data_IF_165769839405
#
_entry.id   IF_165769839405
#
_cell.length_a   1.000
_cell.length_b   1.000
_cell.length_c   1.000
_cell.angle_alpha   90.00
_cell.angle_beta   90.00
_cell.angle_gamma   90.00
#
_symmetry.space_group_name_H-M   'P 1'
#
loop_
_entity.id
_entity.type
_entity.pdbx_description
1 polymer ?
#
# COMPACT_ATOMS: atom_id res chain seq x y z
N UNK A 1 22.16 7.93 5.80
CA UNK A 1 22.44 7.52 4.43
C UNK A 1 22.73 6.23 4.62
N UNK A 2 23.03 5.47 5.45
CA UNK A 2 23.36 3.77 5.10
C UNK A 2 22.15 3.75 5.89
N UNK A 3 21.83 3.95 6.94
CA UNK A 3 20.02 3.41 7.24
C UNK A 3 19.22 3.65 6.38
N UNK A 4 18.57 4.66 5.52
CA UNK A 4 18.28 4.78 4.32
C UNK A 4 18.66 3.44 3.25
N UNK A 5 20.17 3.21 3.16
CA UNK A 5 19.85 2.20 2.02
C UNK A 5 19.39 0.93 2.70
N UNK A 6 20.41 0.55 4.30
CA UNK A 6 19.31 -0.72 4.71
C UNK A 6 17.86 -1.07 4.81
N UNK A 7 17.15 0.16 5.06
CA UNK A 7 15.97 0.10 4.79
C UNK A 7 14.99 -0.53 3.20
N UNK A 8 16.40 0.23 2.02
CA UNK A 8 15.95 -0.53 0.82
C UNK A 8 16.60 -2.00 0.31
N UNK A 9 17.53 -1.93 0.87
CA UNK A 9 18.02 -3.46 1.50
C UNK A 9 16.67 -4.26 2.34
N UNK A 10 16.36 -4.11 3.18
CA UNK A 10 15.09 -4.92 3.85
C UNK A 10 14.01 -5.21 3.15
N UNK A 11 13.83 -4.22 1.82
CA UNK A 11 12.49 -3.79 1.31
C UNK A 11 13.09 -5.51 0.25
N UNK A 12 13.73 -5.13 -0.43
CA UNK A 12 14.48 -5.95 -1.35
C UNK A 12 14.55 -7.60 -1.07
N UNK A 13 14.88 -7.60 0.29
CA UNK A 13 14.59 -9.23 1.21
C UNK A 13 13.43 -9.72 1.20
N UNK A 14 12.76 -8.80 1.82
CA UNK A 14 11.15 -8.94 1.64
C UNK A 14 10.49 -9.31 0.30
N UNK A 15 10.64 -8.52 -0.41
CA UNK A 15 10.01 -8.80 -2.11
C UNK A 15 10.65 -10.18 -2.38
N UNK A 16 11.85 -10.88 -2.73
CA UNK A 16 12.66 -11.90 -2.61
C UNK A 16 11.83 -12.95 -1.68
N UNK A 17 11.61 -12.61 -0.83
CA UNK A 17 11.05 -13.83 0.25
C UNK A 17 9.97 -14.11 -0.20
N UNK A 18 8.78 -13.28 -0.43
CA UNK A 18 7.47 -13.17 -1.21
C UNK A 18 7.56 -13.77 -2.74
N UNK A 19 8.45 -13.86 -2.74
CA UNK A 19 8.60 -14.47 -4.47
C UNK A 19 7.92 -13.65 -5.18
N UNK A 20 8.04 -11.71 -5.17
CA UNK A 20 7.45 -11.00 -6.15
C UNK A 20 8.82 -10.88 -7.15
N UNK A 21 8.45 -10.75 -8.31
CA UNK A 21 9.86 -11.07 -9.36
C UNK A 21 10.32 -9.59 -9.43
N UNK A 22 11.59 -9.89 -9.58
CA UNK A 22 12.21 -8.78 -9.83
C UNK A 22 12.44 -7.50 -10.88
N UNK A 23 11.76 -7.81 -11.90
CA UNK A 23 11.59 -6.39 -12.76
C UNK A 23 10.35 -5.24 -12.55
N UNK A 24 10.33 -4.65 -12.92
CA UNK A 24 9.11 -3.54 -12.69
C UNK A 24 8.63 -3.44 -11.19
N UNK A 25 9.68 -3.75 -10.76
CA UNK A 25 9.47 -2.56 -9.18
C UNK A 25 9.75 -1.22 -9.14
N UNK A 26 8.88 -0.26 -8.40
CA UNK A 26 8.99 1.15 -8.40
C UNK A 26 8.76 1.60 -6.98
N UNK A 27 9.41 2.75 -6.54
CA UNK A 27 9.30 3.01 -5.23
C UNK A 27 8.94 4.36 -5.74
N UNK A 28 8.20 5.19 -5.03
CA UNK A 28 7.64 6.27 -4.70
C UNK A 28 8.15 6.81 -3.23
N UNK A 29 8.93 7.75 -3.48
CA UNK A 29 9.93 8.48 -1.94
C UNK A 29 9.68 9.72 -1.90
N UNK A 30 9.33 10.07 -0.23
CA UNK A 30 9.65 11.25 -0.55
C UNK A 30 10.59 11.93 -0.38
N UNK A 31 10.96 13.67 -0.62
CA UNK A 31 12.24 14.18 -0.88
C UNK A 31 13.24 14.14 0.10
N UNK A 32 12.91 14.06 1.10
CA UNK A 32 13.68 13.77 2.69
C UNK A 32 14.80 12.52 2.70
N UNK A 33 13.93 11.63 1.95
CA UNK A 33 14.11 10.25 1.74
C UNK A 33 15.27 10.20 1.17
N UNK A 34 14.78 10.52 -0.24
CA UNK A 34 15.79 10.82 -1.38
C UNK A 34 17.62 11.86 -0.91
N UNK A 35 17.21 12.48 -0.43
CA UNK A 35 17.95 13.29 -0.10
C UNK A 35 18.76 12.28 0.72
N UNK A 36 18.47 11.75 1.74
CA UNK A 36 19.51 10.48 2.78
C UNK A 36 19.86 9.44 1.78
N UNK A 37 19.55 8.75 0.86
CA UNK A 37 20.05 8.08 0.04
C UNK A 37 20.92 8.50 -0.70
N UNK A 38 21.11 9.70 -1.05
CA UNK A 38 21.90 10.78 -2.12
C UNK A 38 23.42 11.01 -1.32
N UNK A 39 23.13 11.14 -0.01
CA UNK A 39 23.79 11.57 0.98
C UNK A 39 24.45 10.16 1.09
N UNK A 40 24.34 8.91 0.84
CA UNK A 40 25.28 7.87 1.29
C UNK A 40 26.44 7.09 0.13
N UNK A 41 27.72 6.90 0.78
CA UNK A 41 28.53 6.99 -0.23
C UNK A 41 28.50 5.69 -1.51
N UNK A 42 27.84 4.48 -0.70
CA UNK A 42 27.27 3.84 -2.01
C UNK A 42 26.67 4.28 -3.06
N UNK A 43 25.73 5.24 -3.05
CA UNK A 43 24.84 5.72 -3.90
C UNK A 43 26.14 6.67 -4.91
N UNK A 44 26.71 7.73 -3.91
CA UNK A 44 27.68 8.35 -4.77
C UNK A 44 28.49 7.64 -6.11
N UNK A 45 29.01 6.27 -5.64
CA UNK A 45 29.71 4.96 -6.54
C UNK A 45 28.90 4.91 -7.74
N UNK A 46 27.48 4.75 -7.60
CA UNK A 46 26.66 3.92 -8.62
C UNK A 46 26.20 5.12 -9.16
N UNK A 47 26.03 6.27 -8.87
CA UNK A 47 25.55 7.80 -9.70
C UNK A 47 26.20 7.66 -10.67
N UNK A 48 28.08 7.81 -10.58
CA UNK A 48 28.42 7.93 -12.39
C UNK A 48 28.34 6.91 -13.05
N UNK A 49 27.18 5.68 -13.17
CA UNK A 49 27.23 4.84 -13.98
C UNK A 49 25.90 5.56 -14.97
N UNK A 50 24.60 6.15 -14.77
CA UNK A 50 23.43 6.87 -14.86
C UNK A 50 23.10 8.11 -15.24
N UNK A 51 23.86 9.06 -15.69
CA UNK A 51 23.75 10.38 -15.77
C UNK A 51 22.11 10.46 -16.45
N UNK A 52 22.05 9.81 -17.79
CA UNK A 52 20.78 9.86 -18.43
C UNK A 52 19.07 9.75 -17.68
N UNK A 53 19.64 9.12 -16.45
CA UNK A 53 18.08 8.99 -15.73
C UNK A 53 17.75 9.93 -14.55
N UNK A 54 18.62 10.92 -14.31
CA UNK A 54 18.66 12.44 -13.86
C UNK A 54 17.60 13.60 -14.55
N UNK A 55 17.39 13.49 -15.97
CA UNK A 55 17.29 14.16 -16.66
C UNK A 55 15.25 14.17 -16.65
N UNK A 56 15.38 13.06 -16.18
CA UNK A 56 13.92 12.50 -16.17
C UNK A 56 12.97 12.79 -14.84
N UNK A 57 13.55 13.27 -13.99
CA UNK A 57 12.54 13.43 -12.56
C UNK A 57 13.08 11.71 -11.67
N UNK A 58 13.58 11.02 -12.29
CA UNK A 58 13.92 9.89 -11.65
C UNK A 58 15.05 9.83 -11.34
N UNK A 59 15.31 9.61 -10.10
CA UNK A 59 16.83 8.98 -9.84
C UNK A 59 17.58 8.07 -9.82
N UNK A 60 17.10 7.19 -10.96
CA UNK A 60 17.64 5.55 -11.57
C UNK A 60 16.98 4.89 -10.25
N UNK A 61 18.12 3.57 -11.09
CA UNK A 61 17.73 2.22 -10.86
C UNK A 61 18.59 1.95 -9.43
N UNK A 62 18.13 1.55 -8.29
CA UNK A 62 19.14 1.33 -6.97
C UNK A 62 18.28 0.42 -6.71
N UNK A 63 19.25 -1.21 -6.57
CA UNK A 63 19.06 -2.30 -6.39
C UNK A 63 17.58 -3.14 -6.67
N UNK A 64 17.43 -3.05 -7.72
CA UNK A 64 16.35 -3.74 -8.76
C UNK A 64 15.21 -2.13 -8.44
N UNK A 65 14.81 -1.53 -7.61
CA UNK A 65 14.04 -0.06 -7.54
C UNK A 65 13.93 0.56 -8.51
N UNK A 66 13.26 1.08 -9.47
CA UNK A 66 12.92 2.50 -10.05
C UNK A 66 12.39 3.17 -8.50
N UNK A 67 13.35 4.48 -8.47
CA UNK A 67 12.89 5.28 -7.56
C UNK A 67 11.95 6.52 -8.38
N UNK A 68 10.96 7.19 -7.81
CA UNK A 68 10.68 8.52 -8.65
C UNK A 68 10.50 8.82 -6.74
N UNK A 69 10.84 10.30 -7.30
CA UNK A 69 10.24 11.82 -6.15
C UNK A 69 9.03 12.02 -6.57
N UNK A 70 8.65 11.98 -5.01
CA UNK A 70 6.92 12.20 -4.92
C UNK A 70 6.85 13.32 -3.69
N UNK A 71 6.22 14.51 -4.24
CA UNK A 71 6.06 15.97 -3.32
C UNK A 71 5.23 14.98 -2.14
N UNK A 72 5.38 15.50 -0.64
CA UNK A 72 5.14 14.80 0.69
C UNK A 72 3.28 15.03 0.90
N UNK A 73 3.23 15.66 -0.01
CA UNK A 73 1.50 15.99 0.05
C UNK A 73 0.58 15.31 -0.24
N UNK A 74 1.09 14.47 -1.35
CA UNK A 74 0.59 13.20 -2.17
C UNK A 74 0.70 12.21 -1.03
N UNK A 75 1.60 11.68 -0.44
CA UNK A 75 2.46 11.00 0.39
C UNK A 75 1.40 10.94 1.71
N UNK A 76 1.28 9.34 2.15
CA UNK A 76 0.58 9.36 3.24
C UNK A 76 1.51 9.65 4.38
N UNK A 77 0.42 10.75 5.33
CA UNK A 77 1.40 11.00 6.48
C UNK A 77 2.13 9.81 7.44
N UNK A 78 3.21 10.73 7.61
CA UNK A 78 4.31 9.42 8.34
C UNK A 78 5.09 8.46 7.27
N UNK A 79 5.13 8.59 5.96
CA UNK A 79 5.37 7.32 5.11
C UNK A 79 6.37 7.77 4.17
N UNK A 80 8.11 7.36 4.51
CA UNK A 80 8.63 7.96 3.66
C UNK A 80 9.05 7.41 2.05
N UNK A 81 8.70 5.98 2.03
CA UNK A 81 8.67 6.05 0.95
C UNK A 81 7.51 4.57 0.84
N UNK A 82 6.84 4.59 -0.61
CA UNK A 82 6.16 3.33 -1.06
C UNK A 82 6.70 2.43 -2.10
N UNK A 83 7.04 0.90 -1.98
CA UNK A 83 7.46 0.27 -2.70
C UNK A 83 6.20 -0.46 -3.35
N UNK A 84 5.96 -0.76 -4.41
CA UNK A 84 5.35 -1.36 -5.08
C UNK A 84 5.96 -2.49 -6.70
N UNK A 85 5.36 -3.60 -7.05
CA UNK A 85 5.27 -4.07 -8.04
C UNK A 85 4.35 -4.26 -9.04
N UNK A 86 4.23 -3.91 -10.56
CA UNK A 86 3.47 -3.58 -11.24
C UNK A 86 2.25 -4.52 -11.19
N UNK A 87 2.57 -5.71 -10.96
CA UNK A 87 1.47 -6.84 -11.03
C UNK A 87 0.50 -6.64 -9.63
N UNK A 88 1.10 -5.97 -8.87
CA UNK A 88 -0.03 -5.98 -7.72
C UNK A 88 -0.92 -4.89 -7.73
N UNK A 89 -0.74 -3.34 -9.07
CA UNK A 89 -1.83 -2.23 -8.59
C UNK A 89 -2.41 -2.77 -9.37
N UNK A 90 -4.13 -2.41 -9.82
CA UNK A 90 -5.12 -2.30 -11.07
C UNK A 90 -5.58 -0.65 -11.21
N UNK A 91 -5.04 -0.04 -12.05
CA UNK A 91 -6.03 0.63 -12.78
C UNK A 91 -7.14 -0.05 -13.62
N UNK A 92 -8.12 0.56 -13.26
CA UNK A 92 -9.48 0.17 -13.91
C UNK A 92 -10.47 1.40 -14.60
N UNK A 93 -10.03 1.75 -16.04
CA UNK A 93 -10.81 2.82 -16.33
C UNK A 93 -12.49 1.39 -16.93
N UNK A 94 -13.48 2.14 -16.45
CA UNK A 94 -14.87 1.92 -16.90
C UNK A 94 -15.29 2.90 -17.98
N UNK A 95 -15.51 4.03 -17.79
CA UNK A 95 -16.04 5.27 -18.65
C UNK A 95 -15.15 6.43 -19.37
N UNK A 96 -14.52 6.48 -20.63
CA UNK A 96 -13.96 7.81 -20.88
C UNK A 96 -14.80 8.08 -22.69
N UNK A 97 -15.51 8.97 -22.18
CA UNK A 97 -16.23 9.54 -23.19
C UNK A 97 -15.93 11.20 -23.41
N UNK A 98 -16.00 11.29 -24.66
CA UNK A 98 -16.10 12.98 -25.26
C UNK A 98 -17.19 13.07 -25.91
N UNK A 99 -17.74 14.11 -26.08
CA UNK A 99 -18.79 14.45 -26.62
C UNK A 99 -18.61 15.68 -27.08
N UNK A 100 -18.65 16.52 -28.19
CA UNK A 100 -19.15 17.72 -28.78
C UNK A 100 -20.31 18.15 -29.44
N UNK A 101 -20.73 19.02 -28.43
CA UNK A 101 -22.12 19.32 -28.84
C UNK A 101 -22.02 21.04 -29.74
N UNK A 102 -22.45 20.40 -31.17
CA UNK A 102 -22.12 21.79 -31.54
C UNK A 102 -23.85 22.64 -31.65
N UNK A 103 -23.64 23.35 -31.36
CA UNK A 103 -24.75 24.46 -30.68
C UNK A 103 -25.95 24.01 -29.43
N UNK A 104 -25.47 23.87 -28.40
CA UNK A 104 -25.87 23.49 -27.48
C UNK A 104 -27.09 24.81 -26.83
N UNK A 105 -28.12 24.46 -26.35
CA UNK A 105 -29.08 25.27 -26.38
C UNK A 105 -28.51 26.15 -24.95
N UNK A 106 -28.67 27.45 -25.32
CA UNK A 106 -28.15 28.38 -24.15
C UNK A 106 -26.56 28.58 -24.41
N UNK A 107 -26.05 28.46 -25.06
CA UNK A 107 -24.59 28.33 -25.39
C UNK A 107 -24.44 29.02 -27.17
N UNK A 108 -23.59 30.19 -27.75
CA UNK A 108 -23.44 30.57 -29.10
C UNK A 108 -21.94 29.34 -29.15
N UNK A 109 -21.22 28.55 -29.45
CA UNK A 109 -20.47 27.81 -29.96
C UNK A 109 -20.14 26.27 -29.79
N UNK A 110 -19.63 25.58 -30.25
CA UNK A 110 -19.33 24.45 -29.58
C UNK A 110 -18.97 24.06 -28.24
N UNK A 111 -19.75 22.90 -27.23
CA UNK A 111 -19.28 22.82 -26.36
C UNK A 111 -18.88 21.21 -26.29
N UNK A 112 -17.85 21.36 -25.25
CA UNK A 112 -17.04 19.82 -25.33
C UNK A 112 -17.27 19.68 -23.77
N UNK A 113 -18.08 18.03 -24.05
CA UNK A 113 -18.11 17.41 -22.82
C UNK A 113 -17.50 15.79 -22.77
N UNK A 114 -16.86 16.29 -21.41
CA UNK A 114 -15.70 14.62 -21.19
C UNK A 114 -15.81 14.27 -19.78
N UNK A 115 -16.33 12.92 -20.26
CA UNK A 115 -16.81 12.02 -18.91
C UNK A 115 -14.95 11.07 -18.63
N UNK A 116 -14.79 10.69 -17.51
CA UNK A 116 -13.76 9.68 -17.17
C UNK A 116 -14.42 9.60 -15.58
N UNK A 117 -14.57 7.49 -15.69
CA UNK A 117 -14.77 7.27 -14.60
C UNK A 117 -13.62 6.04 -14.56
N UNK A 118 -12.70 6.42 -13.48
CA UNK A 118 -11.67 5.47 -13.21
C UNK A 118 -11.27 4.72 -11.76
N UNK A 119 -10.55 4.03 -11.38
CA UNK A 119 -10.53 3.56 -9.76
C UNK A 119 -9.01 2.63 -10.38
N UNK A 120 -8.59 2.59 -9.20
CA UNK A 120 -7.38 2.29 -8.73
C UNK A 120 -7.16 1.21 -7.76
N UNK A 121 -6.66 0.15 -7.30
CA UNK A 121 -6.77 -0.62 -6.28
C UNK A 121 -5.68 -1.81 -6.26
N UNK A 122 -5.35 -2.11 -5.25
CA UNK A 122 -4.37 -3.73 -4.79
C UNK A 122 -5.23 -4.59 -4.89
N UNK A 123 -4.76 -5.68 -5.80
CA UNK A 123 -5.22 -7.13 -5.63
C UNK A 123 -4.67 -7.90 -4.54
N UNK A 124 -5.85 -7.85 -3.48
CA UNK A 124 -5.68 -8.65 -1.72
C UNK A 124 -4.54 -9.96 -2.11
N UNK A 125 -4.35 -11.08 -2.89
CA UNK A 125 -3.80 -12.02 -3.27
C UNK A 125 -2.45 -11.62 -3.92
N UNK A 126 -2.14 -10.77 -4.48
CA UNK A 126 -0.72 -9.63 -4.65
C UNK A 126 -0.85 -8.67 -4.06
N UNK A 127 -0.89 -8.41 -2.52
CA UNK A 127 -0.22 -7.43 -2.25
C UNK A 127 1.03 -7.32 -1.38
N UNK A 128 0.97 -8.43 -1.62
CA UNK A 128 2.92 -8.98 -1.31
C UNK A 128 3.93 -7.91 -1.60
N UNK A 129 3.04 -7.93 -3.12
CA UNK A 129 4.31 -6.93 -4.01
C UNK A 129 4.25 -5.18 -3.55
N UNK A 130 3.30 -5.04 -2.58
CA UNK A 130 3.19 -3.83 -2.08
C UNK A 130 4.05 -3.83 -0.66
N UNK A 131 4.96 -2.53 0.04
CA UNK A 131 5.04 -2.09 1.23
C UNK A 131 6.10 -0.77 0.74
N UNK A 132 5.39 -0.53 2.18
CA UNK A 132 5.56 0.65 2.85
C UNK A 132 6.69 0.96 4.14
N UNK A 133 7.49 2.45 3.92
CA UNK A 133 8.11 2.27 4.96
C UNK A 133 7.44 3.70 5.82
N UNK A 134 7.15 3.21 7.14
CA UNK A 134 6.83 4.31 8.24
C UNK A 134 6.76 4.56 9.52
N UNK A 135 6.62 5.78 9.69
CA UNK A 135 7.62 5.44 11.25
C UNK A 135 6.86 4.39 11.88
N UNK A 136 8.01 4.00 13.42
CA UNK A 136 8.02 2.85 14.04
C UNK A 136 6.56 3.21 15.15
N UNK A 137 6.23 4.20 15.27
CA UNK A 137 4.65 4.36 15.84
C UNK A 137 3.21 4.26 15.18
N UNK A 138 3.90 3.52 13.85
CA UNK A 138 2.63 3.75 13.24
C UNK A 138 2.46 2.27 12.18
N UNK A 139 3.28 1.23 12.65
CA UNK A 139 3.00 0.14 12.15
C UNK A 139 2.45 -0.45 13.00
N UNK A 140 1.06 -1.09 12.23
CA UNK A 140 0.20 -1.84 12.63
C UNK A 140 0.07 -3.44 12.69
N UNK A 141 -0.03 -3.93 14.08
CA UNK A 141 0.05 -5.57 14.14
C UNK A 141 -0.81 -5.95 14.50
N UNK A 142 -1.85 -7.43 14.16
CA UNK A 142 -2.53 -7.58 14.79
C UNK A 142 -2.47 -9.64 14.56
N UNK A 143 -2.79 -10.25 15.58
CA UNK A 143 -2.75 -11.50 16.15
C UNK A 143 -4.15 -11.85 16.76
N UNK A 144 -4.63 -13.65 16.33
CA UNK A 144 -5.23 -14.07 16.61
C UNK A 144 -5.24 -15.42 16.74
N UNK A 145 -5.93 -15.43 18.54
CA UNK A 145 -5.50 -16.70 18.91
C UNK A 145 -7.24 -17.55 19.65
N UNK A 146 -7.40 -18.75 19.28
CA UNK A 146 -8.78 -19.24 19.33
C UNK A 146 -8.34 -20.13 20.65
N UNK A 147 -9.62 -20.09 21.66
CA UNK A 147 -9.70 -21.11 22.37
C UNK A 147 -10.34 -21.02 23.08
N UNK A 148 -11.42 -22.33 23.24
CA UNK A 148 -12.79 -22.76 23.91
C UNK A 148 -13.51 -22.28 23.29
N UNK A 149 -13.70 -21.67 21.56
CA UNK A 149 -14.59 -21.31 20.55
C UNK A 149 -14.37 -19.67 20.96
N UNK A 150 -13.63 -19.14 21.49
CA UNK A 150 -13.10 -17.83 21.75
C UNK A 150 -12.01 -17.32 21.03
N UNK A 151 -12.04 -16.37 20.51
CA UNK A 151 -11.10 -15.87 19.49
C UNK A 151 -10.08 -14.65 20.28
N UNK A 152 -9.33 -14.96 20.70
CA UNK A 152 -8.63 -13.62 21.48
C UNK A 152 -7.94 -12.69 20.49
N UNK A 153 -8.12 -11.18 20.57
CA UNK A 153 -7.05 -10.57 19.49
C UNK A 153 -6.52 -9.96 19.98
N UNK A 154 -5.25 -9.65 19.75
CA UNK A 154 -3.95 -8.48 20.33
C UNK A 154 -3.63 -7.67 19.01
N UNK A 155 -4.12 -6.52 19.15
CA UNK A 155 -3.27 -6.09 18.22
C UNK A 155 -2.92 -4.10 19.01
N UNK A 156 -1.85 -4.06 19.29
CA UNK A 156 -1.09 -2.85 19.75
C UNK A 156 -1.36 -1.58 18.81
N UNK A 157 -1.60 -0.75 19.83
CA UNK A 157 -1.91 0.99 18.93
C UNK A 157 -2.51 1.25 18.35
N UNK A 158 -3.45 0.17 17.75
CA UNK A 158 -4.87 0.14 16.75
C UNK A 158 -5.47 0.85 17.39
N UNK A 159 -6.66 1.95 16.62
CA UNK A 159 -7.79 2.58 16.76
C UNK A 159 -8.65 1.43 16.61
N UNK A 160 -9.05 0.73 15.87
CA UNK A 160 -9.98 0.01 15.59
C UNK A 160 -9.76 -1.24 14.86
N UNK A 161 -10.48 -2.03 15.28
CA UNK A 161 -10.09 -3.67 14.57
C UNK A 161 -11.40 -4.19 14.14
N UNK A 162 -11.26 -4.85 13.36
CA UNK A 162 -12.26 -5.38 12.32
C UNK A 162 -12.61 -6.89 12.18
N UNK A 163 -13.17 -7.37 12.49
CA UNK A 163 -13.07 -9.29 11.85
C UNK A 163 -14.35 -9.13 11.16
N UNK A 164 -14.05 -10.53 10.51
CA UNK A 164 -15.34 -11.69 9.59
C UNK A 164 -15.10 -12.90 9.75
N UNK A 165 -16.49 -13.42 9.98
CA UNK A 165 -16.16 -14.87 9.87
C UNK A 165 -16.86 -15.99 8.98
N UNK A 166 -16.96 -14.84 7.35
CA UNK A 166 -17.63 -15.41 6.21
C UNK A 166 -16.17 -15.84 5.74
N UNK A 167 -14.90 -15.67 5.76
CA UNK A 167 -14.09 -15.75 5.28
C UNK A 167 -13.12 -14.27 4.31
N UNK A 168 -13.93 -13.47 4.25
CA UNK A 168 -14.17 -12.06 3.43
C UNK A 168 -12.95 -11.48 4.29
N UNK A 169 -12.64 -10.11 3.30
CA UNK A 169 -11.15 -9.40 3.72
C UNK A 169 -11.95 -7.89 4.63
N UNK A 170 -11.76 -8.22 6.32
CA UNK A 170 -12.41 -7.52 7.08
C UNK A 170 -11.92 -6.00 6.78
N UNK A 171 -11.21 -5.67 5.81
CA UNK A 171 -10.89 -3.95 4.61
C UNK A 171 -11.96 -3.66 4.12
N UNK A 172 -12.48 -4.68 3.09
CA UNK A 172 -13.31 -3.95 2.56
C UNK A 172 -14.48 -5.05 2.23
N UNK A 173 -15.07 -5.81 3.38
CA UNK A 173 -16.30 -6.66 3.25
C UNK A 173 -17.08 -5.78 4.51
N UNK A 174 -18.74 -5.42 3.43
CA UNK A 174 -19.62 -4.54 4.34
C UNK A 174 -20.45 -5.27 5.30
N UNK A 175 -19.54 -6.61 5.46
CA UNK A 175 -20.53 -7.36 7.03
C UNK A 175 -19.30 -7.50 7.87
N UNK A 176 -18.11 -6.63 7.87
CA UNK A 176 -17.11 -6.60 8.60
C UNK A 176 -17.89 -5.45 9.52
N UNK A 177 -17.33 -6.69 11.07
CA UNK A 177 -17.50 -5.86 12.72
C UNK A 177 -16.57 -5.42 13.62
N UNK A 178 -16.74 -4.52 13.96
CA UNK A 178 -15.84 -4.09 15.28
C UNK A 178 -15.40 -4.82 16.24
N UNK A 179 -14.73 -5.17 16.63
CA UNK A 179 -14.53 -5.84 17.63
C UNK A 179 -14.66 -5.14 18.85
N UNK A 180 -15.30 -5.90 20.40
CA UNK A 180 -15.32 -5.22 21.58
C UNK A 180 -14.67 -6.14 22.42
N UNK A 181 -13.76 -5.18 23.18
CA UNK A 181 -13.17 -6.25 24.20
C UNK A 181 -12.16 -7.37 23.60
N UNK A 182 -11.66 -7.07 22.70
CA UNK A 182 -10.49 -7.85 22.37
C UNK A 182 -11.08 -9.67 22.23
N UNK A 183 -12.15 -10.01 22.18
CA UNK A 183 -12.48 -10.86 22.10
C UNK A 183 -13.76 -11.26 21.10
N UNK A 184 -14.24 -12.12 20.55
CA UNK A 184 -15.08 -12.86 19.25
C UNK A 184 -15.38 -14.27 19.78
N UNK A 185 -17.17 -14.89 20.03
CA UNK A 185 -17.28 -15.91 19.88
C UNK A 185 -16.88 -16.41 18.55
N UNK A 186 -16.47 -17.72 18.64
CA UNK A 186 -16.22 -18.95 17.15
C UNK A 186 -17.23 -19.61 17.27
N UNK A 187 -17.68 -20.48 16.21
CA UNK A 187 -18.11 -21.51 16.02
C UNK A 187 -17.02 -22.68 15.57
N UNK A 188 -17.09 -23.93 15.93
CA UNK A 188 -16.90 -25.13 15.52
C UNK A 188 -16.10 -25.16 13.96
N UNK A 189 -15.37 -25.02 12.97
CA UNK A 189 -14.87 -25.24 12.05
C UNK A 189 -15.10 -23.60 11.18
N UNK A 190 -15.39 -22.36 11.95
CA UNK A 190 -15.20 -21.15 11.80
C UNK A 190 -13.95 -20.75 11.82
N UNK A 191 -13.68 -20.10 10.58
CA UNK A 191 -12.36 -18.96 10.44
C UNK A 191 -12.72 -17.23 10.69
N UNK A 192 -12.19 -17.10 11.52
CA UNK A 192 -12.36 -15.79 11.71
C UNK A 192 -10.68 -14.96 11.03
N UNK A 193 -11.15 -14.08 10.61
CA UNK A 193 -10.25 -12.85 9.79
C UNK A 193 -10.39 -11.98 10.48
N UNK A 194 -9.12 -10.96 10.96
CA UNK A 194 -9.05 -10.00 11.65
C UNK A 194 -8.04 -8.91 11.17
N UNK A 195 -8.49 -7.68 11.08
CA UNK A 195 -7.28 -6.69 10.71
C UNK A 195 -7.39 -5.20 11.94
N UNK A 196 -6.56 -4.70 12.00
CA UNK A 196 -6.27 -3.72 12.79
C UNK A 196 -5.82 -2.11 12.09
N UNK A 197 -6.53 -1.19 12.08
CA UNK A 197 -6.50 0.24 11.63
C UNK A 197 -6.01 1.22 12.71
N UNK A 198 -5.00 1.67 11.80
CA UNK A 198 -4.32 2.85 12.71
C UNK A 198 -5.31 3.83 13.52
N UNK A 199 -4.87 5.16 13.51
CA UNK A 199 -5.46 5.94 14.57
C UNK A 199 -6.24 7.08 13.13
N UNK A 200 -6.28 7.08 11.98
CA UNK A 200 -6.38 7.99 10.80
C UNK A 200 -7.12 6.90 9.72
N UNK A 201 -7.19 5.45 10.09
CA UNK A 201 -7.21 4.14 9.03
C UNK A 201 -6.51 4.13 7.72
N UNK A 202 -5.59 5.25 7.63
CA UNK A 202 -4.37 5.13 6.45
C UNK A 202 -3.60 3.73 6.59
N UNK A 203 -3.26 3.29 8.02
CA UNK A 203 -1.95 2.40 7.94
C UNK A 203 -3.34 1.25 8.52
N UNK A 204 -3.15 -0.01 8.01
CA UNK A 204 -3.96 -1.18 8.01
C UNK A 204 -2.69 -2.74 8.66
N UNK A 205 -3.03 -3.07 9.11
CA UNK A 205 -2.48 -4.88 9.86
C UNK A 205 -2.21 -5.90 8.29
N UNK A 206 -1.49 -6.68 8.56
CA UNK A 206 -1.71 -7.44 7.75
C UNK A 206 -3.34 -8.30 8.14
N UNK A 207 -4.03 -9.05 7.34
CA UNK A 207 -4.66 -9.96 7.58
C UNK A 207 -4.58 -11.08 8.48
N UNK A 208 -4.80 -11.36 10.03
CA UNK A 208 -4.61 -11.86 10.66
C UNK A 208 -5.97 -13.32 10.51
N UNK A 209 -5.61 -14.60 10.44
CA UNK A 209 -6.80 -15.21 10.62
C UNK A 209 -6.25 -16.51 11.82
N UNK A 210 -7.47 -17.85 12.24
CA UNK A 210 -7.13 -18.37 12.68
C UNK A 210 -8.44 -19.46 12.16
N UNK A 211 -8.94 -20.62 12.85
CA UNK A 211 -9.60 -21.82 12.18
C UNK A 211 -10.46 -21.83 13.82
N UNK A 212 -11.21 -21.94 14.26
CA UNK A 212 -11.90 -22.34 15.56
C UNK A 212 -12.15 -24.31 14.89
N UNK A 213 -11.10 -25.23 15.69
CA UNK A 213 -11.12 -26.52 15.40
C UNK A 213 -11.62 -27.17 16.50
#
# INVERSE_FOLDING_TARGET
GDTALQALENVRREFVNKRVPTENRVIWASPEFVGLIAQSKQFTEIEKLTVDAVRKGELGQCKTFRIIEVPEDIMPANCHFIAAHKSALVQADKLNELKIHTNPQGYSGPLIEARNLFDAFVIGSLAKGVYALVDSGKKQACSVKIASHTATITADGASDIKYTLDGSDPRFSSKAKSVVNGTVTTEAGQTIRVVAFGPDGTYTSDVANATDK
#
